data_IF_027748670104
#
_entry.id   IF_027748670104
#
_cell.length_a   1.000
_cell.length_b   1.000
_cell.length_c   1.000
_cell.angle_alpha   90.00
_cell.angle_beta   90.00
_cell.angle_gamma   90.00
#
_symmetry.space_group_name_H-M   'P 1'
#
loop_
_entity.id
_entity.type
_entity.pdbx_description
1 polymer ?
#
# COMPACT_ATOMS: atom_id res chain seq x y z
N UNK A 1 -7.37 -49.49 33.28
CA UNK A 1 -7.28 -47.74 33.18
C UNK A 1 -7.19 -47.45 32.02
N UNK A 2 -7.82 -47.38 31.18
CA UNK A 2 -7.91 -47.20 29.24
C UNK A 2 -7.64 -45.92 29.24
N UNK A 3 -6.42 -45.30 28.96
CA UNK A 3 -6.22 -43.90 28.39
C UNK A 3 -6.11 -43.56 27.18
N UNK A 4 -7.55 -42.80 26.80
CA UNK A 4 -8.34 -42.24 25.73
C UNK A 4 -7.15 -41.46 25.24
N UNK A 5 -6.85 -41.62 23.57
CA UNK A 5 -5.77 -40.78 23.07
C UNK A 5 -6.43 -39.70 22.68
N UNK A 6 -6.55 -38.57 22.76
CA UNK A 6 -7.45 -37.33 22.55
C UNK A 6 -6.60 -37.26 21.27
N UNK A 7 -7.25 -37.56 19.90
CA UNK A 7 -7.04 -37.44 18.55
C UNK A 7 -6.77 -35.88 18.96
N UNK A 8 -5.69 -34.66 18.80
CA UNK A 8 -5.49 -33.58 18.47
C UNK A 8 -6.06 -33.31 16.69
N UNK A 9 -7.46 -32.93 16.88
CA UNK A 9 -7.55 -32.56 15.67
C UNK A 9 -7.07 -31.15 15.58
N UNK A 10 -5.49 -31.30 14.88
CA UNK A 10 -5.19 -29.84 13.66
C UNK A 10 -5.66 -29.25 13.03
N UNK A 11 -7.05 -28.37 13.23
CA UNK A 11 -7.78 -27.61 12.15
C UNK A 11 -5.87 -26.76 11.12
N UNK A 12 -5.72 -27.68 10.43
CA UNK A 12 -4.37 -26.62 9.72
C UNK A 12 -5.04 -25.60 9.03
N UNK A 13 -4.59 -24.39 9.21
CA UNK A 13 -4.89 -23.52 8.51
C UNK A 13 -4.32 -23.77 7.02
N UNK A 14 -5.39 -23.86 6.10
CA UNK A 14 -5.19 -24.34 4.52
C UNK A 14 -4.26 -22.91 4.07
N UNK A 15 -3.19 -23.57 3.52
CA UNK A 15 -2.45 -23.14 2.96
C UNK A 15 -2.94 -22.19 1.72
N UNK A 16 -2.06 -21.12 1.31
CA UNK A 16 -2.65 -20.33 -0.54
C UNK A 16 -2.43 -21.14 -1.14
N UNK A 17 -1.42 -22.38 -1.19
CA UNK A 17 -1.22 -22.87 -2.46
C UNK A 17 -2.16 -24.46 -2.33
N UNK A 18 -2.74 -24.70 -1.09
CA UNK A 18 -3.64 -26.48 -0.92
C UNK A 18 -4.97 -25.41 -1.46
N UNK A 19 -5.26 -24.07 -1.03
CA UNK A 19 -6.35 -23.68 -1.65
C UNK A 19 -6.23 -23.65 -3.43
N UNK A 20 -5.01 -23.04 -4.34
CA UNK A 20 -5.27 -22.86 -5.38
C UNK A 20 -5.56 -24.33 -6.00
N UNK A 21 -4.89 -25.38 -5.59
CA UNK A 21 -4.71 -26.81 -6.41
C UNK A 21 -6.05 -27.17 -5.78
N UNK A 22 -6.79 -26.74 -4.84
CA UNK A 22 -8.24 -27.42 -4.43
C UNK A 22 -8.89 -26.94 -5.52
N UNK A 23 -9.11 -25.96 -6.04
CA UNK A 23 -9.85 -25.18 -6.37
C UNK A 23 -9.67 -25.74 -7.87
N UNK A 24 -8.63 -25.50 -8.29
CA UNK A 24 -8.03 -26.15 -10.02
C UNK A 24 -8.87 -27.64 -9.76
N UNK A 25 -8.59 -28.43 -9.25
CA UNK A 25 -9.21 -29.77 -9.02
C UNK A 25 -10.70 -29.90 -8.77
N UNK A 26 -11.00 -28.79 -8.20
CA UNK A 26 -12.84 -28.92 -8.34
C UNK A 26 -13.10 -28.26 -9.40
N UNK A 27 -13.16 -27.55 -10.23
CA UNK A 27 -12.69 -27.27 -11.46
C UNK A 27 -12.93 -28.10 -12.66
N UNK A 28 -12.19 -29.35 -12.16
CA UNK A 28 -12.23 -30.41 -13.02
C UNK A 28 -11.42 -29.94 -14.64
N UNK A 29 -10.52 -28.82 -14.63
CA UNK A 29 -10.33 -28.35 -15.94
C UNK A 29 -8.79 -29.05 -16.10
N UNK A 30 -8.52 -29.58 -17.40
CA UNK A 30 -7.17 -30.35 -17.88
C UNK A 30 -6.59 -29.16 -17.92
N UNK A 31 -7.05 -27.83 -18.43
CA UNK A 31 -6.39 -27.16 -19.22
C UNK A 31 -6.56 -25.50 -18.37
N UNK A 32 -5.14 -24.79 -17.89
CA UNK A 32 -5.82 -23.85 -17.19
C UNK A 32 -5.78 -22.55 -18.39
N UNK A 33 -6.61 -20.98 -18.28
CA UNK A 33 -6.61 -19.94 -18.92
C UNK A 33 -7.76 -19.08 -18.13
N UNK A 34 -8.15 -18.37 -18.83
CA UNK A 34 -8.41 -16.56 -18.65
C UNK A 34 -9.67 -16.80 -17.09
N UNK A 35 -10.46 -18.11 -17.48
CA UNK A 35 -12.06 -18.02 -16.64
C UNK A 35 -11.40 -19.24 -15.54
N UNK A 36 -10.51 -19.96 -15.44
CA UNK A 36 -9.99 -20.82 -14.39
C UNK A 36 -9.44 -20.10 -13.54
N UNK A 37 -8.58 -18.98 -14.23
CA UNK A 37 -7.40 -18.30 -13.03
C UNK A 37 -8.09 -16.77 -12.37
N UNK A 38 -9.64 -16.71 -13.20
CA UNK A 38 -10.17 -15.53 -12.20
C UNK A 38 -10.83 -16.32 -11.35
N UNK A 39 -11.38 -17.72 -11.37
CA UNK A 39 -12.44 -17.70 -10.05
C UNK A 39 -11.19 -19.02 -9.25
N UNK A 40 -9.93 -19.00 -9.52
CA UNK A 40 -8.94 -19.35 -8.46
C UNK A 40 -8.82 -17.83 -7.69
N UNK A 41 -8.43 -17.06 -8.29
CA UNK A 41 -8.24 -15.39 -7.82
C UNK A 41 -9.62 -15.30 -7.17
N UNK A 42 -10.63 -15.23 -7.12
CA UNK A 42 -11.65 -15.37 -6.75
C UNK A 42 -12.12 -15.69 -5.34
N UNK A 43 -11.59 -17.22 -5.22
CA UNK A 43 -11.80 -17.89 -4.31
C UNK A 43 -10.40 -17.56 -2.79
N UNK A 44 -9.27 -16.96 -3.67
CA UNK A 44 -8.15 -16.60 -2.89
C UNK A 44 -8.96 -15.62 -2.21
N UNK A 45 -9.54 -14.48 -2.98
CA UNK A 45 -10.07 -13.36 -2.46
C UNK A 45 -11.17 -13.64 -1.17
N UNK A 46 -11.96 -14.25 -1.47
CA UNK A 46 -12.67 -14.80 -0.17
C UNK A 46 -12.35 -15.37 0.81
N UNK A 47 -11.30 -15.69 0.94
CA UNK A 47 -10.37 -17.28 2.07
C UNK A 47 -9.34 -16.19 2.22
N UNK A 48 -8.88 -15.51 2.03
CA UNK A 48 -7.57 -14.43 2.03
C UNK A 48 -7.33 -13.29 2.23
N UNK A 49 -8.59 -12.34 1.52
CA UNK A 49 -8.62 -11.29 1.53
C UNK A 49 -8.25 -10.59 0.13
N UNK A 50 -8.62 -9.33 -0.60
CA UNK A 50 -8.26 -9.34 -1.99
C UNK A 50 -6.95 -8.62 -2.36
N UNK A 51 -6.37 -8.51 -0.90
CA UNK A 51 -5.05 -8.21 -1.12
C UNK A 51 -3.82 -9.59 -0.96
N UNK A 52 -4.32 -10.80 -0.98
CA UNK A 52 -3.92 -12.20 -0.88
C UNK A 52 -3.68 -12.82 -2.81
N UNK A 53 -4.94 -12.20 -3.35
CA UNK A 53 -4.98 -12.75 -4.71
C UNK A 53 -3.42 -12.23 -5.36
N UNK A 54 -2.88 -13.34 -5.64
CA UNK A 54 -1.79 -13.30 -6.84
C UNK A 54 -1.76 -13.46 -7.87
N UNK A 55 -1.12 -12.72 -8.97
CA UNK A 55 -0.89 -12.62 -10.08
C UNK A 55 -1.45 -13.69 -11.22
N UNK A 56 -2.08 -13.80 -11.92
CA UNK A 56 -2.41 -15.01 -13.13
C UNK A 56 -1.29 -15.57 -13.47
N UNK A 57 -0.58 -14.88 -13.63
CA UNK A 57 1.38 -15.74 -14.31
C UNK A 57 1.67 -16.67 -12.71
N UNK A 58 1.51 -15.96 -11.77
CA UNK A 58 1.74 -16.78 -10.38
C UNK A 58 0.95 -18.11 -10.29
N UNK A 59 -0.31 -17.67 -10.43
CA UNK A 59 -0.90 -18.91 -10.22
C UNK A 59 -0.85 -20.17 -11.53
N UNK A 60 -0.72 -19.54 -12.66
CA UNK A 60 -0.52 -20.48 -13.79
C UNK A 60 0.79 -21.03 -13.38
N UNK A 61 2.37 -20.56 -13.01
CA UNK A 61 3.27 -21.02 -12.61
C UNK A 61 3.00 -22.64 -11.41
N UNK A 62 2.37 -22.23 -10.66
CA UNK A 62 2.09 -22.82 -9.50
C UNK A 62 0.98 -24.14 -9.88
N UNK A 63 0.64 -24.16 -10.88
CA UNK A 63 -0.53 -25.22 -11.17
C UNK A 63 0.12 -26.17 -12.47
N UNK A 64 1.19 -25.23 -12.78
CA UNK A 64 2.17 -26.22 -13.84
C UNK A 64 2.99 -26.83 -13.41
N UNK A 65 3.01 -26.43 -12.60
CA UNK A 65 4.12 -27.20 -11.74
C UNK A 65 3.18 -28.51 -10.75
N UNK A 66 2.12 -28.86 -10.87
CA UNK A 66 1.13 -29.85 -10.22
C UNK A 66 0.86 -30.41 -11.59
N UNK A 67 1.27 -30.12 -12.75
CA UNK A 67 0.73 -30.98 -13.87
C UNK A 67 -0.49 -29.83 -14.97
N UNK A 68 -0.77 -29.22 -14.51
CA UNK A 68 -1.84 -28.41 -15.41
C UNK A 68 -1.30 -27.88 -16.85
N UNK A 69 -1.94 -28.03 -18.32
CA UNK A 69 -1.72 -27.66 -19.04
C UNK A 69 -1.88 -26.09 -19.09
N UNK A 70 -0.85 -25.32 -20.01
CA UNK A 70 -1.39 -23.50 -20.00
C UNK A 70 -2.31 -23.20 -21.08
N UNK A 71 -2.55 -22.72 -21.34
CA UNK A 71 -3.26 -21.91 -22.59
C UNK A 71 -2.77 -20.52 -22.46
N UNK A 72 -1.46 -20.85 -22.55
CA UNK A 72 -0.27 -19.47 -22.73
C UNK A 72 -1.25 -17.84 -23.01
N UNK A 73 -1.51 -17.52 -24.53
CA UNK A 73 -2.33 -17.11 -24.92
C UNK A 73 -3.15 -16.14 -23.58
N UNK A 74 -4.12 -17.20 -23.58
CA UNK A 74 -5.54 -16.61 -22.31
C UNK A 74 -4.51 -15.69 -21.48
N UNK A 75 -3.54 -16.75 -20.64
CA UNK A 75 -2.66 -16.59 -19.62
C UNK A 75 -2.53 -14.81 -19.52
N UNK A 76 -1.24 -14.87 -20.72
CA UNK A 76 -0.30 -13.54 -20.49
C UNK A 76 -1.67 -12.25 -20.72
N UNK A 77 -2.92 -12.33 -21.67
CA UNK A 77 -4.07 -11.51 -21.59
C UNK A 77 -4.73 -11.36 -20.45
N UNK A 78 -4.70 -12.33 -19.37
CA UNK A 78 -5.71 -12.34 -18.31
C UNK A 78 -4.69 -11.38 -17.40
N UNK A 79 -3.23 -12.05 -17.27
CA UNK A 79 -2.19 -11.16 -16.61
C UNK A 79 -2.13 -9.69 -17.12
N UNK A 80 -1.85 -9.51 -18.16
CA UNK A 80 -1.53 -8.04 -18.20
C UNK A 80 -3.25 -7.23 -17.70
N UNK A 81 -4.11 -7.76 -18.49
CA UNK A 81 -5.30 -6.96 -17.71
C UNK A 81 -5.22 -6.83 -16.32
N UNK A 82 -5.15 -7.81 -15.01
CA UNK A 82 -4.40 -7.67 -13.76
C UNK A 82 -3.88 -6.92 -13.51
N UNK A 83 -2.76 -6.72 -14.39
CA UNK A 83 -1.88 -5.21 -13.90
C UNK A 83 -2.22 -4.22 -14.44
N UNK A 84 -2.57 -4.07 -15.22
CA UNK A 84 -3.25 -2.88 -15.85
C UNK A 84 -4.35 -1.81 -14.83
N UNK A 85 -5.16 -2.90 -14.48
CA UNK A 85 -6.27 -2.73 -13.17
C UNK A 85 -6.05 -2.56 -12.05
N UNK A 86 -4.65 -3.15 -11.21
CA UNK A 86 -4.09 -3.17 -10.17
C UNK A 86 -3.29 -1.27 -10.53
N UNK A 87 -2.70 -1.26 -11.67
CA UNK A 87 -2.18 -0.04 -11.85
C UNK A 87 -2.88 1.25 -11.84
N UNK A 88 -4.29 1.10 -12.21
CA UNK A 88 -5.47 2.29 -12.14
C UNK A 88 -5.98 2.29 -10.67
N UNK A 89 -5.72 0.96 -10.26
CA UNK A 89 -6.54 1.16 -8.98
C UNK A 89 -5.46 2.15 -7.91
N UNK A 90 -3.83 1.88 -7.94
CA UNK A 90 -2.89 2.61 -7.16
C UNK A 90 -2.72 4.01 -7.49
N UNK A 91 -3.18 4.35 -9.15
CA UNK A 91 -3.01 5.78 -9.46
C UNK A 91 -4.76 6.58 -8.74
N UNK A 92 -5.68 5.82 -8.50
CA UNK A 92 -6.66 6.35 -8.03
C UNK A 92 -6.75 6.33 -6.80
N UNK A 93 -5.81 5.66 -5.60
CA UNK A 93 -6.17 5.48 -4.18
C UNK A 93 -4.76 6.44 -4.05
N UNK A 94 -3.33 6.56 -4.55
CA UNK A 94 -2.34 7.40 -4.51
C UNK A 94 -1.89 8.29 -5.24
N UNK A 95 -2.63 8.23 -6.61
CA UNK A 95 -2.26 9.30 -7.79
C UNK A 95 -2.43 11.14 -6.95
N UNK A 96 -3.24 11.13 -5.97
CA UNK A 96 -3.48 12.39 -5.54
C UNK A 96 -1.73 12.80 -4.04
N UNK A 97 -1.43 12.15 -4.07
CA UNK A 97 0.32 12.03 -3.48
C UNK A 97 1.17 12.19 -3.84
N UNK A 98 1.06 12.00 -5.49
CA UNK A 98 2.14 12.30 -6.72
C UNK A 98 2.67 13.46 -6.69
N UNK A 99 2.20 14.43 -6.11
CA UNK A 99 2.52 15.92 -5.34
C UNK A 99 4.11 15.65 -4.77
N UNK A 100 3.84 14.99 -3.83
CA UNK A 100 5.84 14.37 -2.77
C UNK A 100 6.74 14.16 -4.24
N UNK A 101 6.67 13.84 -5.57
CA UNK A 101 7.56 13.75 -6.32
C UNK A 101 7.74 14.42 -7.60
N UNK A 102 6.84 15.83 -7.44
CA UNK A 102 7.16 17.12 -8.40
C UNK A 102 8.19 17.79 -8.36
N UNK A 103 8.89 18.14 -9.32
CA UNK A 103 9.80 18.99 -9.35
C UNK A 103 10.17 20.35 -8.79
N UNK A 104 8.45 20.63 -8.33
CA UNK A 104 8.46 22.17 -7.74
C UNK A 104 8.51 21.64 -6.04
N UNK A 105 9.02 22.97 -5.28
CA UNK A 105 9.32 22.59 -3.61
C UNK A 105 7.74 22.74 -3.54
N UNK A 106 7.21 21.97 -2.66
CA UNK A 106 5.90 21.85 -2.23
C UNK A 106 5.88 22.64 -0.53
N UNK A 107 4.63 23.43 -1.12
CA UNK A 107 4.45 24.65 0.03
C UNK A 107 3.99 24.29 1.17
N UNK A 108 3.86 24.59 2.34
CA UNK A 108 3.48 24.30 3.73
C UNK A 108 1.96 24.32 3.32
N UNK A 109 1.24 24.63 2.86
CA UNK A 109 -0.22 24.50 2.60
C UNK A 109 -0.65 23.43 1.96
N UNK A 110 0.53 23.30 1.06
CA UNK A 110 -0.05 22.12 0.37
C UNK A 110 0.25 20.43 0.95
N UNK A 111 1.45 21.06 1.84
CA UNK A 111 1.91 19.67 3.11
C UNK A 111 0.96 19.31 3.95
N UNK A 112 0.01 20.08 4.35
CA UNK A 112 -0.65 20.57 5.18
C UNK A 112 -2.05 19.12 4.46
N UNK A 113 -2.74 19.84 3.78
CA UNK A 113 -3.14 18.84 2.89
C UNK A 113 -2.40 17.57 1.91
N UNK A 114 -1.87 17.41 2.51
CA UNK A 114 -1.01 16.23 2.07
C UNK A 114 -0.54 15.17 2.94
N UNK A 115 -0.64 15.45 4.53
CA UNK A 115 -0.21 14.68 5.45
C UNK A 115 -1.84 14.11 6.00
N UNK A 116 -2.78 15.28 5.63
CA UNK A 116 -3.97 15.02 6.37
C UNK A 116 -4.77 13.54 5.09
N UNK A 117 -3.87 13.93 4.01
CA UNK A 117 -4.42 12.38 2.92
C UNK A 117 -3.95 11.35 3.83
N UNK A 118 -2.97 11.64 3.80
CA UNK A 118 -1.94 10.41 4.39
C UNK A 118 -2.28 9.67 5.88
N UNK A 119 -2.98 10.67 6.62
CA UNK A 119 -3.65 9.82 7.56
C UNK A 119 -4.85 9.53 7.54
N UNK A 120 -5.62 10.09 6.95
CA UNK A 120 -7.07 9.71 6.35
C UNK A 120 -6.98 8.09 5.35
N UNK A 121 -5.56 7.93 4.55
CA UNK A 121 -5.36 6.64 4.43
C UNK A 121 -4.47 5.88 5.08
N UNK A 122 -4.25 6.01 5.68
CA UNK A 122 -3.56 5.29 6.83
C UNK A 122 -4.84 4.83 8.04
N UNK A 123 -5.48 5.37 8.38
CA UNK A 123 -6.77 5.20 9.33
C UNK A 123 -7.66 4.10 8.00
N UNK A 124 -7.78 4.50 7.18
CA UNK A 124 -9.14 3.41 6.24
C UNK A 124 -7.92 2.28 6.04
N UNK A 125 -6.58 2.04 5.57
CA UNK A 125 -6.04 1.02 5.61
C UNK A 125 -5.87 0.10 6.91
N UNK A 126 -6.24 0.48 8.35
CA UNK A 126 -5.75 0.09 9.45
C UNK A 126 -7.09 -0.63 9.39
N UNK A 127 -8.59 -0.26 9.41
CA UNK A 127 -9.47 -0.76 9.25
C UNK A 127 -9.51 -1.93 8.56
N UNK A 128 -8.71 -1.84 7.14
CA UNK A 128 -9.11 -3.12 6.67
C UNK A 128 -7.72 -3.87 6.81
N UNK A 129 -7.20 -3.80 7.54
CA UNK A 129 -5.99 -4.57 8.02
C UNK A 129 -5.05 -4.49 6.39
N UNK A 130 -4.95 -3.60 5.88
CA UNK A 130 -4.03 -3.64 4.59
C UNK A 130 -2.80 -3.22 4.88
N UNK A 131 -2.15 -4.39 5.78
CA UNK A 131 -0.80 -3.91 6.05
C UNK A 131 0.30 -3.24 5.14
N UNK A 132 -0.28 -4.15 3.16
CA UNK A 132 0.71 -3.41 2.19
C UNK A 132 0.15 -2.04 2.09
N UNK A 133 -0.34 -1.83 2.23
CA UNK A 133 -1.28 -0.43 1.80
C UNK A 133 -0.25 0.80 2.82
N UNK A 134 -0.14 -0.17 4.03
CA UNK A 134 0.13 0.93 4.89
C UNK A 134 1.47 1.34 4.44
N UNK A 135 2.82 -0.22 4.45
CA UNK A 135 3.92 0.03 3.90
C UNK A 135 3.88 0.92 3.04
N UNK A 136 3.70 0.75 1.44
CA UNK A 136 3.49 1.31 1.02
C UNK A 136 3.19 3.28 1.01
N UNK A 137 2.35 3.31 2.01
CA UNK A 137 1.94 4.90 2.42
C UNK A 137 3.45 5.52 3.31
N UNK A 138 4.00 4.25 4.14
CA UNK A 138 5.33 4.85 4.86
C UNK A 138 6.28 4.96 4.21
N UNK A 139 6.33 4.10 2.93
CA UNK A 139 7.75 4.51 1.97
C UNK A 139 7.17 5.98 1.11
N UNK A 140 5.81 6.05 0.91
CA UNK A 140 6.13 7.61 0.25
C UNK A 140 6.18 8.63 0.77
N UNK A 141 6.02 8.95 2.02
CA UNK A 141 6.07 9.83 3.20
C UNK A 141 7.66 9.83 3.44
N UNK A 142 8.56 8.71 3.81
CA UNK A 142 10.06 8.70 3.65
C UNK A 142 10.49 8.93 2.37
N UNK A 143 10.20 8.94 1.67
CA UNK A 143 10.74 9.66 0.10
C UNK A 143 10.46 11.06 0.20
N UNK A 144 8.96 11.63 0.17
CA UNK A 144 8.90 12.65 0.51
C UNK A 144 9.71 13.59 1.88
N UNK A 145 9.92 12.97 2.98
CA UNK A 145 10.66 13.72 3.56
C UNK A 145 12.10 13.98 3.26
N UNK A 146 13.07 12.84 2.88
CA UNK A 146 14.04 13.06 2.30
C UNK A 146 14.13 13.79 1.21
N UNK A 147 12.95 14.44 0.28
CA UNK A 147 13.24 15.37 -0.66
C UNK A 147 13.22 16.51 -0.31
N UNK A 148 12.28 16.98 1.06
CA UNK A 148 11.73 18.06 2.08
C UNK A 148 13.64 18.28 2.39
N UNK A 149 14.50 17.13 3.17
CA UNK A 149 15.10 17.75 3.81
C UNK A 149 16.25 17.91 2.80
N UNK A 150 15.92 17.77 1.35
CA UNK A 150 17.43 17.72 0.40
C UNK A 150 17.47 19.74 -0.27
N UNK A 151 15.57 20.04 -0.13
CA UNK A 151 15.19 21.10 -0.74
C UNK A 151 15.66 22.12 0.83
N UNK A 152 15.49 21.63 1.68
CA UNK A 152 15.82 22.76 2.93
C UNK A 152 17.44 22.69 2.79
N UNK A 153 18.17 22.41 2.21
CA UNK A 153 19.96 22.17 2.46
C UNK A 153 20.08 23.00 0.68
N UNK A 154 18.99 22.94 -0.23
CA UNK A 154 19.22 23.75 -1.36
C UNK A 154 19.31 24.94 -1.73
N UNK A 155 20.59 25.84 -1.50
CA UNK A 155 21.19 27.10 -1.35
C UNK A 155 20.36 27.90 -2.73
N UNK A 156 19.85 27.16 -3.53
CA UNK A 156 19.89 27.56 -4.95
C UNK A 156 18.15 28.41 -4.67
N UNK A 157 17.55 27.70 -3.77
CA UNK A 157 15.90 27.73 -3.18
C UNK A 157 16.05 29.22 -2.63
N UNK A 158 14.89 29.97 -2.56
CA UNK A 158 15.07 31.30 -1.32
C UNK A 158 14.76 30.47 -0.24
N UNK A 159 15.24 31.28 1.08
CA UNK A 159 15.31 31.28 2.26
C UNK A 159 14.09 30.92 2.86
N UNK A 160 12.91 31.65 2.44
CA UNK A 160 11.39 30.95 2.78
C UNK A 160 10.86 29.80 2.95
N UNK A 161 11.63 28.88 1.38
CA UNK A 161 11.16 28.08 0.82
C UNK A 161 11.88 26.95 1.16
N UNK A 162 13.31 27.26 1.69
CA UNK A 162 14.22 26.33 2.81
C UNK A 162 13.21 26.38 3.93
N UNK A 163 13.12 26.97 4.62
CA UNK A 163 12.46 27.21 5.98
C UNK A 163 10.96 26.60 5.68
N UNK A 164 10.17 26.07 4.93
CA UNK A 164 8.71 25.38 4.62
C UNK A 164 9.61 23.90 4.99
N UNK A 165 10.30 24.14 3.39
CA UNK A 165 10.75 22.27 3.20
C UNK A 165 11.38 21.70 4.85
N UNK A 166 12.33 22.92 5.69
CA UNK A 166 12.62 22.13 7.17
C UNK A 166 11.22 21.76 7.55
N UNK A 167 10.28 22.56 8.10
CA UNK A 167 8.89 22.59 8.24
C UNK A 167 8.65 21.20 7.90
N UNK A 168 8.56 20.76 6.75
CA UNK A 168 7.61 19.84 6.13
C UNK A 168 8.36 18.77 6.39
N UNK A 169 9.36 19.21 6.28
CA UNK A 169 10.37 17.07 6.68
C UNK A 169 10.32 17.07 8.41
N UNK A 170 9.92 18.41 9.23
CA UNK A 170 9.79 17.85 10.85
C UNK A 170 8.33 17.06 10.66
N UNK A 171 7.23 17.61 9.86
CA UNK A 171 5.79 17.29 10.40
C UNK A 171 5.86 15.74 9.62
N UNK A 172 6.58 15.69 8.56
CA UNK A 172 6.50 13.95 7.67
C UNK A 172 7.47 13.12 8.85
N UNK A 173 8.51 13.57 9.68
CA UNK A 173 9.27 12.75 10.82
C UNK A 173 8.27 12.46 12.07
N UNK A 174 7.27 13.37 12.26
CA UNK A 174 6.47 13.32 13.41
C UNK A 174 5.09 12.20 12.71
N UNK A 175 5.04 12.46 11.48
CA UNK A 175 3.95 11.64 10.99
C UNK A 175 4.70 10.31 11.44
N UNK A 176 5.79 9.79 10.93
CA UNK A 176 6.76 8.54 10.28
C UNK A 176 6.84 7.78 12.07
N UNK A 177 6.87 8.82 13.42
CA UNK A 177 7.02 7.94 14.01
C UNK A 177 5.96 7.88 15.19
N UNK A 178 5.38 8.62 14.94
CA UNK A 178 4.09 8.80 16.03
C UNK A 178 3.07 9.29 14.85
N UNK A 179 2.30 8.48 14.23
CA UNK A 179 1.00 8.84 13.15
C UNK A 179 -0.55 9.40 13.95
N UNK A 180 -0.23 8.64 15.10
CA UNK A 180 -1.50 8.51 15.94
C UNK A 180 -1.64 10.22 16.54
N UNK A 181 -0.54 10.96 16.98
CA UNK A 181 -0.81 11.86 17.47
C UNK A 181 -0.18 13.29 16.44
N UNK A 182 0.13 12.67 15.34
CA UNK A 182 -0.19 13.89 14.21
C UNK A 182 -0.78 14.86 14.14
N UNK A 183 -2.00 15.04 14.62
CA UNK A 183 -3.07 15.98 14.08
C UNK A 183 -3.15 16.77 15.58
N UNK A 184 -2.86 16.39 16.68
CA UNK A 184 -3.04 16.93 17.99
C UNK A 184 -1.61 17.87 17.54
N UNK A 185 -0.77 16.84 17.32
CA UNK A 185 0.81 18.07 17.38
C UNK A 185 1.10 18.85 16.64
N UNK A 186 0.19 18.75 15.05
CA UNK A 186 0.45 19.64 14.27
C UNK A 186 -0.39 21.03 14.75
N UNK A 187 -1.34 20.82 15.17
CA UNK A 187 -2.45 21.54 15.90
C UNK A 187 -1.47 22.70 17.01
N UNK A 188 -1.01 22.16 17.91
CA UNK A 188 0.23 22.55 18.85
C UNK A 188 1.02 23.10 17.99
N UNK A 189 1.73 22.53 16.85
CA UNK A 189 2.87 23.15 16.19
C UNK A 189 2.66 24.74 15.36
N UNK A 190 1.33 24.85 15.18
CA UNK A 190 0.89 25.82 14.51
C UNK A 190 0.62 26.96 15.67
N UNK A 191 -0.10 26.68 16.86
CA UNK A 191 -0.39 27.92 17.98
C UNK A 191 1.22 28.44 18.17
N UNK A 192 2.01 27.60 18.06
CA UNK A 192 3.19 27.99 18.72
C UNK A 192 3.87 29.22 18.36
N UNK A 193 4.65 29.89 18.96
CA UNK A 193 5.91 31.17 18.57
C UNK A 193 6.46 31.21 17.84
N UNK A 194 6.93 30.35 17.22
CA UNK A 194 8.06 30.14 16.24
C UNK A 194 7.59 29.74 15.02
N UNK A 195 6.50 28.94 15.21
CA UNK A 195 5.80 28.65 14.07
C UNK A 195 4.85 30.66 13.41
N UNK A 196 4.69 30.79 14.31
CA UNK A 196 3.80 32.47 13.98
C UNK A 196 4.85 32.84 13.05
N UNK A 197 5.86 33.18 13.94
CA UNK A 197 7.29 34.27 13.93
C UNK A 197 8.11 34.08 12.00
N UNK A 198 7.99 32.48 12.05
CA UNK A 198 8.37 32.38 10.95
C UNK A 198 7.53 31.87 9.52
N UNK A 199 5.86 31.75 9.72
CA UNK A 199 5.09 31.46 8.46
C UNK A 199 4.48 32.40 8.83
N UNK A 200 3.84 33.40 9.77
CA UNK A 200 2.51 34.48 9.68
C UNK A 200 2.40 35.68 9.01
N UNK A 201 3.24 35.20 8.30
CA UNK A 201 3.41 36.79 6.69
C UNK A 201 2.68 35.77 6.14
N UNK A 202 1.50 34.77 5.67
CA UNK A 202 1.21 34.20 4.64
C UNK A 202 -0.73 33.58 4.90
N UNK A 203 -1.34 34.25 6.02
CA UNK A 203 -2.47 34.16 6.17
C UNK A 203 -3.39 35.69 5.20
#
# INVERSE_FOLDING_TARGET
>A
MKGTRQRNKNVTAISRRDLIVSEWRRLGAASLGSDELIRIQQAIGEAFGKHAIESPATIARELAHEGAELRHPEIIECDARWREAQMDSQLKTFGKLSVLQTAEPLRLKQAEALVGRLEHLRGRFEQTRDDRQIAELRTLAIDARRTAVSRARDTSLPIAIRHEQTEIAEWLMVWLETPNLFEQWVELRKSSRAFKERFSIYD
#
